data_IF_748566728132
#
_entry.id   IF_748566728132
#
_cell.length_a   1.000
_cell.length_b   1.000
_cell.length_c   1.000
_cell.angle_alpha   90.00
_cell.angle_beta   90.00
_cell.angle_gamma   90.00
#
_symmetry.space_group_name_H-M   'P 1'
#
loop_
_entity.id
_entity.type
_entity.pdbx_description
1 polymer ?
#
# COMPACT_ATOMS: atom_id res chain seq x y z
N UNK A 1 -10.13 -24.38 22.82
CA UNK A 1 -10.24 -23.95 21.58
C UNK A 1 -9.78 -22.42 22.22
N UNK A 2 -8.90 -21.89 21.08
CA UNK A 2 -7.94 -20.77 20.92
C UNK A 2 -9.45 -19.12 20.19
N UNK A 3 -9.21 -18.13 20.76
CA UNK A 3 -9.29 -17.08 20.81
C UNK A 3 -8.80 -16.21 19.66
N UNK A 4 -9.65 -15.45 18.87
CA UNK A 4 -8.48 -13.84 18.69
C UNK A 4 -8.05 -13.35 19.83
N UNK A 5 -7.23 -12.25 19.92
CA UNK A 5 -6.77 -11.84 20.77
C UNK A 5 -7.61 -10.88 21.10
N UNK A 6 -7.54 -10.48 22.41
CA UNK A 6 -8.40 -9.35 23.24
C UNK A 6 -8.13 -7.66 22.22
N UNK A 7 -8.99 -7.11 22.22
CA UNK A 7 -8.46 -5.74 21.30
C UNK A 7 -8.01 -6.04 19.97
N UNK A 8 -8.46 -7.56 19.11
CA UNK A 8 -8.40 -7.57 17.97
C UNK A 8 -9.04 -6.76 17.12
N UNK A 9 -8.69 -5.93 15.92
CA UNK A 9 -9.69 -4.29 15.49
C UNK A 9 -9.87 -5.33 14.30
N UNK A 10 -11.29 -4.84 14.22
CA UNK A 10 -12.35 -5.39 13.35
C UNK A 10 -12.35 -4.10 12.48
N UNK A 11 -11.97 -3.98 11.08
CA UNK A 11 -13.10 -2.93 10.36
C UNK A 11 -12.81 -3.17 9.05
N UNK A 12 -12.82 -1.81 8.18
CA UNK A 12 -12.33 -1.68 6.91
C UNK A 12 -11.34 -0.67 6.19
N UNK A 13 -11.03 -1.01 5.33
CA UNK A 13 -9.97 -0.09 4.73
C UNK A 13 -10.32 0.54 3.31
N UNK A 14 -10.10 1.98 3.40
CA UNK A 14 -9.97 3.15 2.33
C UNK A 14 -8.80 3.73 2.01
N UNK A 15 -8.82 4.63 1.10
CA UNK A 15 -7.79 5.39 1.23
C UNK A 15 -8.52 6.93 0.44
N UNK A 16 -8.00 8.12 1.14
CA UNK A 16 -8.50 9.43 1.00
C UNK A 16 -8.79 9.91 -0.59
N UNK A 17 -7.68 9.29 -1.50
CA UNK A 17 -8.02 10.19 -3.37
C UNK A 17 -9.46 9.01 -3.72
N UNK A 18 -9.59 7.72 -2.76
CA UNK A 18 -10.99 6.65 -2.78
C UNK A 18 -12.48 7.56 -2.75
N UNK A 19 -11.89 7.95 -1.55
CA UNK A 19 -13.17 8.77 -1.09
C UNK A 19 -13.64 9.59 -0.37
N UNK A 20 -13.02 10.93 -0.38
CA UNK A 20 -12.59 12.34 0.35
C UNK A 20 -13.97 12.96 -0.72
N UNK A 21 -13.36 13.46 -2.61
CA UNK A 21 -13.55 14.22 -3.09
C UNK A 21 -12.79 15.23 -2.65
N UNK A 22 -13.67 16.53 -3.20
CA UNK A 22 -13.17 18.25 -2.53
C UNK A 22 -12.14 18.17 -3.24
N UNK A 23 -11.38 18.11 -4.03
CA UNK A 23 -10.53 17.78 -4.72
C UNK A 23 -9.44 18.76 -4.95
N UNK A 24 -10.35 20.15 -4.98
CA UNK A 24 -9.61 21.52 -5.45
C UNK A 24 -10.25 22.19 -3.67
N UNK A 25 -10.76 21.88 -2.68
CA UNK A 25 -11.13 22.66 -1.87
C UNK A 25 -10.30 22.77 -0.52
N UNK A 26 -10.36 23.65 0.03
CA UNK A 26 -9.81 24.12 1.67
C UNK A 26 -8.18 24.62 1.15
N UNK A 27 -7.56 24.81 0.02
CA UNK A 27 -6.44 25.09 -0.18
C UNK A 27 -5.84 23.20 -0.85
N UNK A 28 -6.30 22.50 -1.08
CA UNK A 28 -5.85 20.98 -1.51
C UNK A 28 -5.36 21.46 -2.12
N UNK A 29 -3.74 20.81 -2.77
CA UNK A 29 -3.14 21.29 -3.90
C UNK A 29 -3.37 19.78 -4.92
N UNK A 30 -2.94 19.53 -6.26
CA UNK A 30 -3.30 18.55 -6.75
C UNK A 30 -2.47 17.51 -6.36
N UNK A 31 -2.97 16.13 -6.15
CA UNK A 31 -2.06 15.06 -6.25
C UNK A 31 -1.94 14.29 -7.80
N UNK A 32 -0.89 13.21 -8.04
CA UNK A 32 -0.82 12.40 -8.92
C UNK A 32 -2.53 11.69 -9.07
N UNK A 33 -3.38 11.41 -7.98
CA UNK A 33 -4.45 10.86 -8.11
C UNK A 33 -5.53 11.30 -8.99
N UNK A 34 -5.41 13.36 -8.85
CA UNK A 34 -6.16 14.00 -9.35
C UNK A 34 -6.14 14.23 -10.90
N UNK A 35 -4.89 13.64 -11.63
CA UNK A 35 -4.55 13.83 -13.08
C UNK A 35 -5.01 12.10 -13.22
N UNK A 36 -5.87 11.44 -12.77
CA UNK A 36 -5.55 10.06 -13.41
C UNK A 36 -7.43 9.77 -13.95
N UNK A 37 -7.55 9.46 -15.08
CA UNK A 37 -8.40 9.37 -15.69
C UNK A 37 -9.51 8.05 -15.36
N UNK A 38 -11.32 7.93 -15.24
CA UNK A 38 -11.65 6.56 -15.44
C UNK A 38 -11.09 5.69 -16.27
N UNK A 39 -10.95 4.73 -16.00
CA UNK A 39 -11.02 3.43 -16.48
C UNK A 39 -12.40 2.45 -16.86
N UNK A 40 -12.12 1.37 -18.03
CA UNK A 40 -12.93 0.20 -17.87
C UNK A 40 -12.73 -1.05 -17.85
N UNK A 41 -13.25 -1.90 -17.86
CA UNK A 41 -12.62 -3.08 -18.07
C UNK A 41 -11.67 -3.59 -19.59
N UNK A 42 -11.82 -2.75 -20.23
CA UNK A 42 -11.74 -2.61 -22.10
C UNK A 42 -10.71 -1.31 -21.96
N UNK A 43 -10.67 -0.46 -21.19
CA UNK A 43 -9.50 1.07 -21.36
C UNK A 43 -8.60 1.15 -20.37
N UNK A 44 -7.59 0.95 -19.98
CA UNK A 44 -6.71 1.54 -18.87
C UNK A 44 -7.28 2.91 -18.18
N UNK A 45 -6.56 2.98 -16.90
CA UNK A 45 -6.78 4.87 -16.65
C UNK A 45 -5.75 5.39 -17.29
N UNK A 46 -5.74 6.63 -17.68
CA UNK A 46 -4.84 7.38 -18.52
C UNK A 46 -3.98 8.42 -17.26
N UNK A 47 -2.68 8.67 -16.60
CA UNK A 47 -2.44 9.71 -16.16
C UNK A 47 -2.17 11.38 -17.05
N UNK A 48 -2.32 12.26 -17.22
CA UNK A 48 -2.51 13.07 -18.10
C UNK A 48 -2.46 14.45 -17.10
N UNK A 49 -1.53 15.43 -18.23
CA UNK A 49 -0.54 16.31 -18.31
C UNK A 49 -1.19 17.27 -17.59
N UNK A 50 -1.57 17.32 -16.07
CA UNK A 50 -2.63 18.58 -15.58
C UNK A 50 -4.37 18.03 -15.97
N UNK A 51 -5.25 18.50 -15.17
CA UNK A 51 -6.47 18.47 -15.66
C UNK A 51 -6.66 18.95 -16.69
N UNK A 52 -7.56 17.48 -18.00
CA UNK A 52 -8.31 18.15 -19.55
C UNK A 52 -9.61 18.17 -19.17
N UNK A 53 -9.91 19.74 -19.35
CA UNK A 53 -11.47 19.86 -19.73
C UNK A 53 -11.93 18.87 -20.43
N UNK A 54 -13.48 18.16 -19.65
CA UNK A 54 -14.23 17.22 -20.03
C UNK A 54 -13.79 15.60 -20.36
N UNK A 55 -12.28 15.72 -19.61
CA UNK A 55 -12.11 14.42 -18.96
C UNK A 55 -13.13 13.41 -17.53
N UNK A 56 -12.72 12.63 -17.15
CA UNK A 56 -13.70 11.93 -16.41
C UNK A 56 -12.88 11.66 -15.48
N UNK A 57 -12.32 12.65 -14.21
CA UNK A 57 -11.31 11.97 -12.49
C UNK A 57 -12.31 11.47 -11.67
N UNK A 58 -12.30 10.35 -11.42
CA UNK A 58 -12.95 9.74 -10.33
C UNK A 58 -13.04 10.33 -8.80
N UNK A 59 -11.73 10.72 -8.70
CA UNK A 59 -11.60 11.03 -7.12
C UNK A 59 -11.33 11.90 -7.05
N UNK A 60 -12.07 13.26 -7.94
CA UNK A 60 -12.30 14.54 -7.54
C UNK A 60 -13.75 14.64 -6.82
N UNK A 61 -14.72 13.93 -7.37
CA UNK A 61 -15.78 13.80 -6.57
C UNK A 61 -15.95 12.18 -5.32
N UNK A 62 -15.31 11.46 -5.99
CA UNK A 62 -15.73 10.11 -5.28
C UNK A 62 -16.70 9.74 -4.36
N UNK A 63 -16.54 9.75 -3.53
CA UNK A 63 -18.14 9.95 -2.70
C UNK A 63 -18.45 10.95 -2.12
N UNK A 64 -17.99 12.06 -1.84
CA UNK A 64 -18.10 13.06 -1.09
C UNK A 64 -17.62 12.96 0.52
N UNK A 65 -16.86 12.01 0.54
CA UNK A 65 -16.48 11.70 1.97
C UNK A 65 -16.12 12.87 2.79
N UNK A 66 -15.12 13.73 1.89
CA UNK A 66 -14.69 14.92 3.30
C UNK A 66 -16.10 16.11 3.52
N UNK A 67 -17.22 15.66 2.78
CA UNK A 67 -18.49 16.56 3.27
C UNK A 67 -20.04 15.60 4.69
N UNK A 68 -19.38 14.19 3.82
CA UNK A 68 -20.13 13.45 4.39
C UNK A 68 -19.70 12.77 5.71
N UNK A 69 -18.49 12.74 6.21
CA UNK A 69 -17.87 11.87 7.14
C UNK A 69 -18.87 11.48 8.05
N UNK A 70 -19.58 12.44 8.95
CA UNK A 70 -20.21 12.00 10.59
C UNK A 70 -21.20 11.25 10.20
N UNK A 71 -21.28 11.00 8.58
CA UNK A 71 -22.71 9.94 8.34
C UNK A 71 -22.07 8.87 8.16
N UNK A 72 -21.17 8.72 7.11
CA UNK A 72 -20.53 7.65 7.35
C UNK A 72 -20.12 6.70 8.23
N UNK A 73 -19.17 7.61 8.79
CA UNK A 73 -18.59 7.17 10.11
C UNK A 73 -19.65 6.26 11.27
N UNK A 74 -20.71 7.13 11.12
CA UNK A 74 -21.83 6.52 11.68
C UNK A 74 -22.68 4.99 11.37
N UNK A 75 -22.68 4.99 10.07
CA UNK A 75 -22.76 3.82 9.49
C UNK A 75 -21.85 2.64 9.71
N UNK A 76 -20.14 3.28 9.66
CA UNK A 76 -19.51 1.85 9.92
C UNK A 76 -19.49 1.54 11.72
N UNK A 77 -19.90 2.47 12.57
CA UNK A 77 -19.74 2.10 13.49
C UNK A 77 -21.69 1.07 13.82
N UNK A 78 -22.77 1.22 13.00
CA UNK A 78 -23.65 0.08 13.45
C UNK A 78 -23.18 -0.91 12.80
N UNK A 79 -22.56 -1.30 10.97
CA UNK A 79 -21.60 -2.18 10.83
C UNK A 79 -21.05 -2.73 12.01
N UNK A 80 -20.44 -2.13 13.05
CA UNK A 80 -19.74 -3.32 14.14
C UNK A 80 -18.55 -2.74 14.03
N UNK A 81 -17.50 -1.57 13.33
CA UNK A 81 -16.15 -2.09 13.27
C UNK A 81 -16.12 -0.98 14.14
N UNK A 82 -14.32 -1.72 15.02
CA UNK A 82 -13.96 -1.10 15.96
C UNK A 82 -12.66 -0.36 15.12
N UNK A 83 -11.90 -0.57 13.97
CA UNK A 83 -11.06 0.46 13.06
C UNK A 83 -11.36 0.61 12.01
N UNK A 84 -10.75 1.92 11.90
CA UNK A 84 -11.30 1.98 10.54
C UNK A 84 -10.26 2.50 9.69
N UNK A 85 -9.54 2.25 8.56
CA UNK A 85 -8.27 2.45 7.67
C UNK A 85 -8.21 3.70 7.02
N UNK A 86 -8.44 4.35 6.79
CA UNK A 86 -7.62 5.81 5.35
C UNK A 86 -6.34 6.41 5.62
N UNK A 87 -5.86 6.77 4.38
CA UNK A 87 -4.81 7.65 4.51
C UNK A 87 -5.11 9.44 4.81
N UNK A 88 -3.73 10.22 5.32
CA UNK A 88 -3.82 11.14 4.54
C UNK A 88 -3.48 11.99 3.52
N UNK A 89 -4.55 12.64 2.58
CA UNK A 89 -4.18 13.19 1.70
C UNK A 89 -3.01 14.35 1.67
N UNK A 90 -1.46 14.09 1.39
CA UNK A 90 -0.31 14.74 1.33
C UNK A 90 -0.88 15.92 0.60
N UNK A 91 -1.37 16.47 -0.29
CA UNK A 91 -1.67 17.65 -0.55
C UNK A 91 -3.06 18.52 0.10
N UNK A 92 -3.32 17.75 1.19
CA UNK A 92 -4.39 18.66 2.03
C UNK A 92 -3.08 19.43 2.73
N UNK A 93 -2.13 18.89 3.67
CA UNK A 93 -1.57 19.32 4.40
C UNK A 93 -0.69 20.02 3.59
N UNK A 94 -0.12 19.78 2.58
CA UNK A 94 0.92 20.36 2.13
C UNK A 94 0.48 20.22 0.38
N UNK A 95 -0.15 21.69 -0.19
CA UNK A 95 -0.70 21.84 -1.25
C UNK A 95 0.42 20.89 -2.72
N UNK A 96 1.95 21.44 -2.75
CA UNK A 96 2.39 21.61 -3.33
C UNK A 96 3.59 20.28 -3.11
N UNK A 97 3.95 19.87 -1.73
CA UNK A 97 4.82 19.10 -0.98
C UNK A 97 6.00 19.57 -0.27
N UNK A 98 6.41 20.57 -1.06
CA UNK A 98 7.50 21.70 -0.81
C UNK A 98 7.75 22.28 0.05
N UNK A 99 6.25 23.05 0.67
CA UNK A 99 6.26 24.31 1.47
C UNK A 99 6.67 24.01 3.16
N UNK A 100 7.35 24.75 3.73
CA UNK A 100 7.69 25.35 4.74
C UNK A 100 6.43 24.74 6.14
N UNK A 101 5.41 25.64 5.55
CA UNK A 101 4.07 25.53 6.28
C UNK A 101 3.26 25.03 5.84
N UNK A 102 2.20 23.78 6.61
CA UNK A 102 1.20 23.00 6.79
C UNK A 102 -0.29 23.74 5.96
N UNK A 103 -1.01 23.76 5.29
CA UNK A 103 -2.54 24.16 5.48
C UNK A 103 -3.04 23.57 6.78
N UNK A 104 -3.63 25.04 7.46
CA UNK A 104 -4.18 24.63 8.60
C UNK A 104 -5.68 23.90 8.39
N UNK A 105 -6.32 24.32 7.47
CA UNK A 105 -7.77 23.87 7.04
C UNK A 105 -7.60 22.10 6.58
N UNK A 106 -6.38 21.52 5.81
CA UNK A 106 -6.62 20.26 5.59
C UNK A 106 -6.08 19.70 7.21
N UNK A 107 -5.14 20.28 8.34
CA UNK A 107 -4.75 19.60 9.02
C UNK A 107 -6.16 19.44 10.18
N UNK A 108 -7.41 20.60 10.07
CA UNK A 108 -8.79 20.50 10.81
C UNK A 108 -9.39 20.14 10.50
N UNK A 109 -9.40 19.30 8.90
CA UNK A 109 -10.28 18.33 8.57
C UNK A 109 -9.97 16.87 9.34
N UNK A 110 -8.76 16.25 9.40
CA UNK A 110 -7.94 15.03 9.52
C UNK A 110 -8.57 15.14 11.58
N UNK A 111 -8.40 16.26 12.31
CA UNK A 111 -8.82 16.61 13.66
C UNK A 111 -10.20 16.00 13.85
N UNK A 112 -11.12 16.56 13.47
CA UNK A 112 -12.52 16.51 13.00
C UNK A 112 -12.79 14.39 12.89
N UNK A 113 -12.34 14.43 11.71
CA UNK A 113 -12.42 13.04 11.32
C UNK A 113 -11.67 11.90 12.29
N UNK A 114 -10.80 12.36 13.30
CA UNK A 114 -10.55 11.75 14.14
C UNK A 114 -11.14 11.23 15.45
N UNK A 115 -11.63 12.70 15.73
CA UNK A 115 -12.70 13.26 16.60
C UNK A 115 -13.93 12.24 17.01
N UNK A 116 -14.49 12.32 15.48
CA UNK A 116 -15.71 11.41 14.67
C UNK A 116 -15.57 10.12 15.30
N UNK A 117 -14.49 9.44 14.76
CA UNK A 117 -14.09 8.01 14.79
C UNK A 117 -13.80 7.52 16.36
N UNK A 118 -13.30 8.50 17.06
CA UNK A 118 -13.11 8.10 18.69
C UNK A 118 -14.74 8.55 19.27
N UNK A 119 -15.66 9.28 19.01
CA UNK A 119 -16.77 9.47 19.74
C UNK A 119 -17.49 7.81 19.45
N UNK A 120 -17.49 7.32 18.35
CA UNK A 120 -17.48 6.04 18.28
C UNK A 120 -17.21 4.88 18.17
N UNK A 121 -16.13 5.13 19.26
CA UNK A 121 -15.10 3.93 19.54
C UNK A 121 -14.35 2.89 18.60
N UNK A 122 -13.98 4.31 17.08
CA UNK A 122 -13.60 3.36 16.24
C UNK A 122 -11.82 3.87 16.06
N UNK A 123 -11.04 3.11 16.58
CA UNK A 123 -9.71 3.68 15.79
C UNK A 123 -9.53 4.03 14.80
N UNK A 124 -8.70 4.87 14.99
CA UNK A 124 -8.27 5.58 13.24
C UNK A 124 -6.62 4.67 13.00
N UNK A 125 -6.77 4.28 12.16
CA UNK A 125 -5.50 3.12 11.29
C UNK A 125 -4.77 4.13 10.26
N UNK A 126 -3.67 4.90 10.15
CA UNK A 126 -3.57 5.47 9.06
C UNK A 126 -2.45 5.71 8.10
N UNK A 127 -2.41 5.03 7.00
CA UNK A 127 -1.34 5.10 6.04
C UNK A 127 -1.15 7.05 5.60
N UNK A 128 0.36 7.64 5.79
CA UNK A 128 0.89 8.62 5.44
C UNK A 128 0.60 8.90 3.72
N UNK A 129 1.32 7.95 2.84
CA UNK A 129 1.50 8.10 1.59
C UNK A 129 0.52 6.97 0.83
N UNK A 130 -0.61 6.96 -0.03
CA UNK A 130 -1.33 6.11 -0.53
C UNK A 130 -1.62 6.29 -1.65
N UNK A 131 -0.86 6.72 -2.55
CA UNK A 131 -0.94 6.41 -4.05
C UNK A 131 -1.21 8.31 -4.46
N UNK A 132 -0.98 9.27 -3.48
CA UNK A 132 -0.94 10.87 -4.09
C UNK A 132 -0.22 11.51 -3.46
N UNK A 133 0.61 11.46 -4.07
CA UNK A 133 2.43 12.20 -3.97
C UNK A 133 1.87 13.67 -4.79
N UNK A 134 2.16 14.58 -4.20
CA UNK A 134 2.16 15.99 -4.60
C UNK A 134 2.66 16.26 -6.31
N UNK A 135 1.62 16.36 -6.82
CA UNK A 135 1.52 16.53 -8.50
C UNK A 135 2.97 17.75 -9.03
N UNK A 136 3.05 18.59 -8.23
CA UNK A 136 4.28 19.35 -8.36
C UNK A 136 5.67 18.47 -7.98
N UNK A 137 5.48 17.81 -6.62
CA UNK A 137 6.62 17.37 -6.43
C UNK A 137 7.00 15.93 -7.62
N UNK A 138 6.31 15.53 -8.75
CA UNK A 138 6.32 14.80 -9.85
C UNK A 138 6.88 15.52 -10.84
N UNK A 139 6.14 16.83 -11.32
CA UNK A 139 6.75 17.21 -12.54
C UNK A 139 8.26 17.84 -11.95
N UNK A 140 8.14 18.50 -11.23
CA UNK A 140 9.85 19.45 -10.20
C UNK A 140 10.62 18.79 -10.45
N UNK A 141 10.37 17.60 -9.64
CA UNK A 141 11.84 16.99 -9.23
C UNK A 141 11.66 15.62 -9.20
N UNK A 142 11.00 14.88 -10.11
CA UNK A 142 10.60 13.47 -10.63
C UNK A 142 10.41 12.50 -9.82
N UNK A 143 9.81 12.56 -9.23
CA UNK A 143 9.43 11.88 -7.87
C UNK A 143 10.32 11.03 -7.17
N UNK A 144 10.33 10.29 -6.18
CA UNK A 144 10.94 9.91 -5.25
C UNK A 144 12.68 8.95 -6.10
N UNK A 145 12.86 9.93 -7.44
CA UNK A 145 14.15 9.48 -7.54
C UNK A 145 15.23 10.75 -7.05
N UNK A 146 14.33 11.98 -6.50
CA UNK A 146 15.28 12.93 -6.60
C UNK A 146 14.93 12.89 -4.52
N UNK A 147 16.23 12.60 -4.22
CA UNK A 147 16.50 12.73 -2.70
C UNK A 147 16.00 13.80 -1.69
N UNK A 148 15.68 14.62 -2.36
CA UNK A 148 14.81 16.19 -1.81
C UNK A 148 13.71 15.57 -0.98
N UNK A 149 12.92 14.55 -1.91
CA UNK A 149 11.36 13.73 -1.35
C UNK A 149 11.55 13.37 0.01
N UNK A 150 12.52 12.63 0.59
CA UNK A 150 12.82 12.28 1.67
C UNK A 150 12.17 13.48 2.74
N UNK A 151 13.10 14.50 2.46
CA UNK A 151 13.02 16.00 3.75
C UNK A 151 11.41 16.07 3.79
N UNK A 152 11.01 16.17 2.68
CA UNK A 152 9.38 16.75 1.96
C UNK A 152 8.45 15.82 3.09
N UNK A 153 8.82 14.17 2.44
CA UNK A 153 7.54 13.64 2.91
C UNK A 153 7.82 13.29 4.85
N UNK A 154 9.52 13.63 5.27
CA UNK A 154 9.66 13.23 6.65
C UNK A 154 9.35 14.94 7.22
N UNK A 155 9.09 15.84 6.63
CA UNK A 155 8.59 16.92 7.43
C UNK A 155 6.66 16.71 6.91
N UNK A 156 6.34 16.05 6.34
CA UNK A 156 4.96 16.03 6.57
C UNK A 156 4.32 14.97 7.56
N UNK A 157 5.25 13.44 7.40
CA UNK A 157 5.03 12.85 7.95
C UNK A 157 5.09 13.62 9.99
N UNK A 158 5.85 14.30 10.21
CA UNK A 158 6.69 15.17 11.69
C UNK A 158 5.12 15.86 11.89
N UNK A 159 4.57 16.82 10.90
CA UNK A 159 3.47 17.57 10.80
C UNK A 159 2.26 16.39 11.61
N UNK A 160 2.06 15.46 10.95
CA UNK A 160 0.86 14.54 11.13
C UNK A 160 1.31 14.02 12.35
N UNK A 161 1.96 13.29 12.87
CA UNK A 161 2.56 12.96 14.09
C UNK A 161 2.11 13.79 15.23
N UNK A 162 2.87 15.32 15.19
CA UNK A 162 2.70 15.93 15.77
C UNK A 162 1.12 16.37 16.42
N UNK A 163 0.46 16.67 14.92
CA UNK A 163 -1.11 17.26 15.42
C UNK A 163 -1.76 15.89 15.62
N UNK A 164 -1.38 14.86 15.51
CA UNK A 164 -2.55 13.58 16.20
C UNK A 164 -1.72 12.72 16.95
N UNK A 165 -0.96 13.16 17.49
CA UNK A 165 -0.57 12.83 18.70
C UNK A 165 -1.00 11.66 19.81
N UNK A 166 -2.05 12.41 19.91
CA UNK A 166 -3.30 11.65 21.19
C UNK A 166 -4.61 10.96 19.98
N UNK A 167 -4.35 11.07 18.93
CA UNK A 167 -5.56 10.61 18.34
C UNK A 167 -5.22 9.18 17.67
N UNK A 168 -4.36 9.30 17.01
CA UNK A 168 -3.95 8.09 15.64
C UNK A 168 -2.84 7.67 16.88
N UNK A 169 -3.07 6.15 16.72
CA UNK A 169 -1.73 5.16 17.28
C UNK A 169 -1.35 4.45 16.32
N UNK A 170 -1.68 3.88 15.78
CA UNK A 170 -1.52 3.01 14.42
C UNK A 170 -1.11 4.03 13.10
N UNK A 171 -0.03 3.74 13.11
CA UNK A 171 0.24 4.25 11.42
C UNK A 171 0.87 3.37 10.17
N UNK A 172 1.02 4.05 9.09
CA UNK A 172 1.84 3.05 8.09
C UNK A 172 2.26 4.02 7.40
N UNK A 173 3.35 3.97 6.68
CA UNK A 173 4.16 4.71 5.74
C UNK A 173 3.96 5.08 4.56
N UNK A 174 4.07 3.79 3.98
CA UNK A 174 3.71 4.39 2.28
C UNK A 174 3.19 2.57 2.10
N UNK A 175 2.07 2.91 1.69
CA UNK A 175 1.02 1.92 1.00
C UNK A 175 1.57 0.95 -0.28
N UNK A 176 1.55 -0.26 0.12
CA UNK A 176 1.94 -1.09 -1.34
C UNK A 176 3.01 -0.87 -1.56
N UNK A 177 4.37 -0.76 -1.19
CA UNK A 177 5.43 -0.05 -1.82
C UNK A 177 6.10 -0.95 -2.48
N UNK A 178 5.67 -2.62 -2.39
CA UNK A 178 6.38 -3.06 -3.51
C UNK A 178 6.43 -3.52 -4.61
N UNK A 179 4.84 -2.58 -4.97
CA UNK A 179 4.23 -2.23 -6.37
C UNK A 179 5.22 -2.21 -7.42
N UNK A 180 5.98 -1.48 -6.99
CA UNK A 180 7.23 -0.72 -8.05
C UNK A 180 7.91 -1.77 -8.14
N UNK A 181 8.30 -2.96 -7.70
CA UNK A 181 8.45 -4.38 -8.19
C UNK A 181 7.97 -4.41 -9.60
N UNK A 182 6.90 -3.92 -10.46
CA UNK A 182 6.37 -4.18 -11.43
C UNK A 182 6.79 -2.43 -12.25
N UNK A 183 7.52 -2.88 -12.63
CA UNK A 183 8.85 -1.08 -13.12
C UNK A 183 8.01 -0.94 -14.69
N UNK A 184 7.92 -1.84 -15.48
CA UNK A 184 6.76 -1.87 -16.32
C UNK A 184 5.83 -1.15 -16.15
N UNK A 185 4.58 -1.50 -15.59
CA UNK A 185 3.69 -0.43 -15.48
C UNK A 185 3.85 0.77 -14.86
N UNK A 186 3.57 1.65 -16.08
CA UNK A 186 3.80 3.18 -15.56
C UNK A 186 2.88 3.73 -15.00
N UNK A 187 1.95 2.98 -14.61
CA UNK A 187 0.93 3.61 -13.55
C UNK A 187 1.42 3.17 -12.18
N UNK A 188 1.80 2.10 -11.73
CA UNK A 188 2.24 1.90 -10.82
C UNK A 188 3.42 2.92 -9.93
N UNK A 189 3.94 2.76 -10.97
CA UNK A 189 5.35 3.97 -10.52
C UNK A 189 5.16 4.88 -10.95
N UNK A 190 3.76 5.99 -11.43
CA UNK A 190 3.65 7.22 -10.82
C UNK A 190 2.59 7.07 -9.91
N UNK A 191 2.11 6.14 -9.57
CA UNK A 191 1.10 6.31 -8.14
C UNK A 191 2.19 6.19 -6.67
N UNK A 192 3.17 4.91 -6.73
CA UNK A 192 3.77 4.52 -5.57
C UNK A 192 4.99 5.44 -5.49
N UNK A 193 5.72 6.15 -6.77
CA UNK A 193 7.27 7.00 -6.30
C UNK A 193 6.73 7.98 -6.65
N UNK A 194 5.85 8.07 -7.59
CA UNK A 194 5.94 9.86 -8.45
C UNK A 194 6.60 9.74 -10.01
N UNK A 195 7.10 8.48 -10.07
CA UNK A 195 7.42 8.45 -11.39
C UNK A 195 6.95 8.79 -12.86
N UNK A 196 7.32 9.19 -14.12
CA UNK A 196 5.90 9.90 -15.24
C UNK A 196 7.63 9.17 -16.19
N UNK A 197 7.57 7.90 -16.82
CA UNK A 197 8.61 7.67 -17.30
C UNK A 197 8.64 8.17 -19.13
N UNK A 198 10.07 8.68 -19.59
CA UNK A 198 9.83 9.26 -20.88
C UNK A 198 9.72 8.23 -21.57
N UNK A 199 8.63 8.37 -22.74
CA UNK A 199 8.60 7.43 -24.17
C UNK A 199 9.92 7.07 -24.72
N UNK A 200 10.39 5.75 -24.77
CA UNK A 200 11.41 4.75 -25.41
C UNK A 200 12.66 4.81 -24.37
N UNK A 201 11.82 4.86 -22.91
CA UNK A 201 12.92 4.48 -21.88
C UNK A 201 13.19 2.92 -21.80
N UNK A 202 14.18 2.55 -22.02
CA UNK A 202 13.97 0.88 -21.83
C UNK A 202 14.23 -0.01 -20.26
N UNK A 203 14.14 -1.08 -20.44
CA UNK A 203 13.97 -1.72 -19.05
C UNK A 203 14.56 -1.59 -18.13
N UNK A 204 16.00 -1.48 -18.44
CA UNK A 204 17.31 -1.43 -17.55
C UNK A 204 17.23 0.09 -16.48
N UNK A 205 16.77 1.19 -17.75
CA UNK A 205 16.53 2.21 -16.88
C UNK A 205 15.27 2.23 -16.08
N UNK A 206 14.22 1.79 -16.41
CA UNK A 206 12.88 1.95 -15.73
C UNK A 206 13.49 1.50 -14.75
N UNK A 207 13.84 0.11 -14.84
CA UNK A 207 14.42 -0.70 -13.54
C UNK A 207 15.63 -0.20 -12.44
N UNK A 208 16.46 0.47 -13.32
CA UNK A 208 17.62 1.48 -11.81
C UNK A 208 16.39 2.69 -11.70
N UNK A 209 16.05 3.22 -12.02
CA UNK A 209 14.81 4.26 -11.27
C UNK A 209 14.15 3.67 -10.59
N UNK A 210 13.19 2.45 -10.38
CA UNK A 210 12.69 1.82 -9.40
C UNK A 210 13.58 1.84 -8.40
N UNK A 211 14.91 1.29 -8.16
CA UNK A 211 15.28 1.05 -7.27
C UNK A 211 16.15 2.19 -6.42
N UNK A 212 16.55 3.29 -7.18
CA UNK A 212 16.58 4.22 -6.75
C UNK A 212 15.91 5.35 -5.89
N UNK A 213 14.41 5.27 -6.44
CA UNK A 213 12.83 5.60 -6.02
C UNK A 213 12.43 4.39 -4.68
N UNK A 214 12.60 3.14 -4.85
CA UNK A 214 12.35 2.40 -3.45
C UNK A 214 13.85 3.07 -2.70
N UNK A 215 14.56 2.88 -2.78
CA UNK A 215 15.84 3.60 -1.94
C UNK A 215 15.25 4.59 -1.00
N UNK A 216 14.86 5.87 -1.71
CA UNK A 216 14.80 7.23 -1.31
C UNK A 216 13.50 6.78 0.06
N UNK A 217 12.38 6.25 -1.02
CA UNK A 217 11.12 5.94 -0.02
C UNK A 217 11.36 4.72 1.47
N UNK A 218 12.41 3.92 1.17
CA UNK A 218 12.51 3.56 2.17
C UNK A 218 13.27 3.86 3.22
N UNK A 219 14.20 4.89 2.95
CA UNK A 219 14.84 5.75 4.01
C UNK A 219 14.44 6.92 4.56
N UNK A 220 12.75 7.19 3.56
CA UNK A 220 12.03 8.43 4.57
C UNK A 220 11.26 7.55 5.18
N UNK A 221 10.68 6.33 4.68
CA UNK A 221 10.13 5.79 5.84
C UNK A 221 10.75 5.65 7.63
N UNK A 222 11.83 4.89 7.07
CA UNK A 222 13.02 4.85 8.39
C UNK A 222 13.02 6.07 9.12
N UNK A 223 13.25 7.18 8.59
CA UNK A 223 13.60 8.68 9.19
C UNK A 223 11.71 8.96 9.70
N UNK A 224 10.80 8.87 9.11
CA UNK A 224 9.46 8.66 9.86
C UNK A 224 9.06 7.80 10.87
N UNK A 225 9.77 6.87 10.75
CA UNK A 225 9.38 5.55 12.23
C UNK A 225 10.20 6.43 13.13
N UNK A 226 11.57 6.60 13.07
CA UNK A 226 12.38 7.42 14.15
C UNK A 226 11.47 8.67 14.66
N UNK A 227 10.95 9.79 14.24
CA UNK A 227 10.22 10.93 13.92
C UNK A 227 9.01 10.85 14.80
N UNK A 228 8.72 9.54 14.65
CA UNK A 228 6.98 8.92 15.34
C UNK A 228 7.12 8.69 16.88
N UNK A 229 8.53 7.98 16.49
CA UNK A 229 9.12 7.21 18.46
C UNK A 229 9.76 8.47 18.85
N UNK A 230 10.27 9.29 18.62
CA UNK A 230 10.37 10.81 19.44
C UNK A 230 9.10 11.24 19.96
N UNK A 231 8.26 11.74 18.86
CA UNK A 231 6.98 12.31 19.21
C UNK A 231 6.49 11.66 20.25
N UNK A 232 5.94 10.38 20.10
CA UNK A 232 4.94 9.75 20.90
C UNK A 232 5.93 8.10 20.93
N UNK A 233 6.47 7.52 21.71
CA UNK A 233 6.75 6.34 22.32
C UNK A 233 5.94 4.90 21.92
N UNK A 234 4.65 5.40 21.88
CA UNK A 234 3.60 4.86 21.90
C UNK A 234 3.32 4.25 20.44
N UNK A 235 3.64 4.93 19.96
CA UNK A 235 3.07 4.49 18.25
C UNK A 235 3.16 3.05 17.91
N UNK A 236 2.64 2.95 16.98
CA UNK A 236 2.91 1.74 16.26
C UNK A 236 2.93 1.71 14.63
N UNK A 237 4.34 2.16 14.48
CA UNK A 237 4.33 2.33 12.86
C UNK A 237 4.59 1.51 12.06
N UNK A 238 4.06 1.08 11.10
CA UNK A 238 4.08 -0.24 9.85
C UNK A 238 4.61 -0.09 8.58
N UNK A 239 5.28 -0.99 7.92
CA UNK A 239 5.46 -0.68 6.62
C UNK A 239 4.05 -1.51 6.40
N UNK A 240 3.81 -1.23 4.70
CA UNK A 240 2.19 -1.92 4.17
C UNK A 240 2.84 -2.28 2.50
N UNK A 241 2.22 -3.42 2.64
CA UNK A 241 3.05 -4.12 1.05
C UNK A 241 1.35 -4.93 0.90
N UNK A 242 1.58 -5.27 -1.08
CA UNK A 242 0.76 -5.96 -1.19
C UNK A 242 1.17 -7.58 -1.44
N UNK A 243 0.86 -8.22 -0.76
CA UNK A 243 1.44 -9.52 -0.45
C UNK A 243 -0.05 -10.68 -1.25
N UNK A 244 1.13 -11.26 -2.27
CA UNK A 244 0.36 -12.52 -2.86
C UNK A 244 1.32 -13.76 -2.62
N UNK A 245 1.14 -14.96 -1.72
CA UNK A 245 2.09 -16.08 -2.26
C UNK A 245 2.11 -16.60 -3.53
N UNK A 246 3.52 -16.78 -3.94
CA UNK A 246 4.10 -17.12 -5.08
C UNK A 246 3.88 -18.53 -5.50
N UNK A 247 3.29 -19.45 -6.05
CA UNK A 247 2.64 -20.33 -6.28
C UNK A 247 3.64 -20.84 -7.52
N UNK A 248 4.67 -22.06 -7.26
CA UNK A 248 5.13 -22.85 -8.48
C UNK A 248 4.21 -23.67 -9.59
N UNK A 249 4.18 -23.28 -10.93
CA UNK A 249 3.35 -24.01 -11.42
C UNK A 249 3.19 -25.57 -11.31
N UNK A 250 4.40 -26.09 -11.67
CA UNK A 250 4.81 -27.95 -11.22
C UNK A 250 6.06 -27.57 -10.20
N UNK A 251 6.04 -28.58 -9.46
CA UNK A 251 7.00 -29.20 -8.50
C UNK A 251 8.52 -29.16 -9.00
N UNK A 252 8.38 -28.84 -10.46
CA UNK A 252 9.68 -28.93 -10.68
C UNK A 252 10.77 -28.03 -10.22
N UNK A 253 12.15 -28.25 -10.48
CA UNK A 253 12.97 -27.41 -9.67
C UNK A 253 13.22 -26.04 -10.00
N UNK A 254 13.03 -26.22 -11.57
CA UNK A 254 13.00 -24.52 -12.39
C UNK A 254 11.88 -23.59 -11.71
N UNK A 255 10.36 -24.42 -11.83
CA UNK A 255 9.68 -23.80 -11.36
C UNK A 255 9.25 -23.18 -9.53
N UNK A 256 9.54 -23.88 -9.07
CA UNK A 256 10.58 -23.49 -7.62
C UNK A 256 11.39 -23.01 -7.36
N UNK A 257 12.34 -23.14 -8.26
CA UNK A 257 13.56 -21.62 -8.11
C UNK A 257 12.79 -20.16 -8.33
N UNK A 258 11.95 -20.56 -9.43
CA UNK A 258 11.55 -19.27 -9.83
C UNK A 258 10.51 -18.58 -9.04
N UNK A 259 9.79 -19.30 -8.31
CA UNK A 259 8.67 -18.90 -7.33
C UNK A 259 9.65 -18.28 -6.70
N UNK A 260 10.75 -18.66 -5.62
CA UNK A 260 11.71 -18.16 -4.83
C UNK A 260 12.54 -17.25 -5.29
N UNK A 261 13.11 -17.15 -6.12
CA UNK A 261 13.60 -15.68 -6.90
C UNK A 261 12.72 -14.72 -7.48
N UNK A 262 11.35 -14.90 -7.44
CA UNK A 262 10.53 -13.65 -7.65
C UNK A 262 9.96 -12.95 -6.29
N UNK A 263 9.73 -13.99 -5.09
CA UNK A 263 9.46 -13.74 -3.58
C UNK A 263 10.52 -12.54 -3.07
N UNK A 264 12.10 -13.15 -3.56
CA UNK A 264 12.93 -11.96 -3.04
C UNK A 264 13.18 -11.05 -3.65
N UNK A 265 12.34 -10.81 -4.67
CA UNK A 265 12.47 -10.01 -5.07
C UNK A 265 11.32 -8.41 -5.03
N UNK A 266 10.27 -8.96 -4.43
CA UNK A 266 9.57 -8.65 -4.43
C UNK A 266 9.87 -7.77 -2.63
N UNK A 267 9.62 -9.69 -1.65
CA UNK A 267 9.96 -9.22 -0.70
C UNK A 267 11.36 -7.99 0.18
N UNK A 268 11.98 -7.52 -1.12
CA UNK A 268 12.84 -7.16 -0.69
C UNK A 268 12.51 -5.58 0.18
N UNK A 269 11.49 -5.18 -0.18
CA UNK A 269 10.80 -3.88 0.32
C UNK A 269 10.48 -4.13 1.71
N UNK A 270 9.47 -5.50 2.46
CA UNK A 270 9.60 -5.57 3.44
C UNK A 270 11.22 -6.14 4.25
N UNK A 271 11.81 -6.68 3.65
CA UNK A 271 12.93 -7.23 4.42
C UNK A 271 13.55 -5.41 4.48
N UNK A 272 13.72 -5.16 3.90
CA UNK A 272 14.49 -3.66 4.35
C UNK A 272 13.58 -2.85 5.37
N UNK A 273 12.43 -2.74 5.23
CA UNK A 273 11.25 -2.16 6.38
C UNK A 273 11.82 -2.84 8.11
N UNK A 274 12.11 -3.41 7.96
CA UNK A 274 11.94 -4.98 9.37
C UNK A 274 13.91 -5.14 9.51
N UNK A 275 14.22 -4.97 8.66
CA UNK A 275 15.38 -5.86 8.89
C UNK A 275 16.25 -4.66 8.94
N UNK A 276 15.96 -3.20 8.16
CA UNK A 276 16.74 -1.86 7.81
C UNK A 276 18.03 -2.52 7.31
N UNK A 277 18.10 -3.34 6.20
CA UNK A 277 19.25 -3.66 5.40
C UNK A 277 18.96 -4.78 3.99
N UNK A 278 19.95 -4.03 3.26
CA UNK A 278 19.46 -4.93 1.89
C UNK A 278 19.50 -6.11 1.84
N UNK A 279 18.58 -7.40 2.01
CA UNK A 279 19.12 -8.81 1.46
C UNK A 279 19.91 -8.96 0.38
N UNK A 280 20.93 -9.80 1.00
CA UNK A 280 22.29 -10.20 -0.13
C UNK A 280 21.61 -10.58 -1.60
N UNK A 281 20.90 -11.37 -2.33
CA UNK A 281 20.21 -11.92 -3.28
C UNK A 281 20.10 -10.54 -4.12
N UNK A 282 19.31 -9.48 -3.69
CA UNK A 282 18.86 -8.24 -3.95
C UNK A 282 20.12 -7.16 -4.48
N UNK A 283 21.24 -7.78 -3.40
CA UNK A 283 21.84 -6.09 -3.16
C UNK A 283 23.22 -6.85 -4.67
N UNK A 284 23.02 -8.66 -4.27
CA UNK A 284 23.94 -9.12 -5.59
C UNK A 284 23.74 -8.59 -7.04
N UNK A 285 22.18 -8.60 -7.11
CA UNK A 285 21.35 -8.49 -7.99
C UNK A 285 21.70 -7.05 -8.70
N UNK A 286 21.16 -6.32 -8.24
CA UNK A 286 21.15 -5.13 -8.11
C UNK A 286 23.00 -4.26 -8.62
N UNK A 287 24.24 -4.85 -7.86
CA UNK A 287 25.07 -4.93 -8.29
C UNK A 287 25.55 -5.05 -9.67
N UNK A 288 24.96 -6.51 -9.93
CA UNK A 288 25.39 -7.05 -11.20
C UNK A 288 24.90 -6.81 -12.63
N UNK A 289 23.51 -6.26 -12.25
CA UNK A 289 22.96 -4.91 -12.90
C UNK A 289 23.61 -3.64 -13.30
N UNK A 290 24.19 -2.91 -12.49
CA UNK A 290 24.40 -1.61 -12.39
C UNK A 290 22.95 -1.18 -11.93
N UNK A 291 22.52 -1.13 -11.33
CA UNK A 291 21.41 -0.69 -10.54
C UNK A 291 21.63 0.02 -9.53
N UNK A 292 22.40 -0.05 -9.26
CA UNK A 292 23.32 0.51 -7.88
C UNK A 292 22.36 2.07 -7.21
N UNK A 293 21.59 2.30 -6.27
CA UNK A 293 20.94 3.47 -6.06
C UNK A 293 22.05 4.09 -5.30
N UNK A 294 22.21 5.69 -5.22
CA UNK A 294 22.81 6.42 -4.61
C UNK A 294 22.54 6.56 -3.01
N UNK A 295 23.48 5.72 -2.14
CA UNK A 295 23.41 5.74 -0.56
C UNK A 295 24.59 5.82 -0.13
N UNK A 296 23.97 6.67 0.79
CA UNK A 296 24.62 7.31 1.93
C UNK A 296 25.01 6.12 2.94
N UNK A 297 26.23 6.64 3.90
CA UNK A 297 26.19 5.77 4.98
C UNK A 297 25.51 6.33 6.16
N UNK A 298 24.72 7.69 6.29
CA UNK A 298 23.50 8.67 7.23
C UNK A 298 22.23 7.18 6.62
N UNK A 299 22.35 6.99 5.31
CA UNK A 299 20.93 6.33 4.89
C UNK A 299 20.84 4.64 5.75
N UNK A 300 22.42 4.21 5.93
CA UNK A 300 22.48 3.00 5.94
C UNK A 300 22.02 3.00 7.87
N UNK A 301 22.29 3.63 8.10
CA UNK A 301 22.14 4.00 9.54
C UNK A 301 20.85 4.39 9.72
N UNK A 302 20.55 5.39 9.21
CA UNK A 302 18.14 5.52 8.86
C UNK A 302 17.69 4.41 9.43
N UNK A 303 18.29 3.52 8.01
CA UNK A 303 17.72 1.98 7.62
C UNK A 303 17.36 0.97 8.87
N UNK A 304 18.37 1.06 9.30
CA UNK A 304 19.19 0.09 10.78
C UNK A 304 18.16 0.65 12.27
N UNK A 305 18.00 1.78 12.12
CA UNK A 305 17.51 2.21 13.10
C UNK A 305 15.93 3.26 13.24
N UNK A 306 15.64 2.59 11.69
CA UNK A 306 14.23 3.54 11.63
C UNK A 306 13.28 1.82 11.43
N UNK A 307 13.68 0.73 11.81
CA UNK A 307 12.83 -0.62 11.50
C UNK A 307 11.55 -0.01 11.87
N UNK A 308 10.48 -1.38 11.33
CA UNK A 308 8.93 -1.16 11.45
C UNK A 308 8.42 -1.46 12.81
N UNK A 309 7.12 -1.22 13.46
CA UNK A 309 6.78 -2.13 14.46
C UNK A 309 6.38 -3.66 14.47
N UNK A 310 5.03 -3.39 13.01
CA UNK A 310 4.38 -4.41 12.47
C UNK A 310 4.33 -4.47 11.23
N UNK A 311 4.27 -5.51 10.31
CA UNK A 311 3.49 -5.48 8.98
C UNK A 311 2.53 -5.84 9.00
N UNK A 312 1.80 -4.30 7.69
CA UNK A 312 0.69 -4.29 7.28
C UNK A 312 0.46 -4.65 6.18
N UNK A 313 -0.02 -5.82 5.61
CA UNK A 313 -0.27 -6.16 4.15
C UNK A 313 -1.98 -6.11 3.69
N UNK A 314 -2.17 -5.96 2.27
CA UNK A 314 -3.19 -6.34 1.74
C UNK A 314 -2.98 -7.77 0.99
N UNK A 315 -4.26 -8.40 0.79
CA UNK A 315 -4.12 -10.06 0.73
C UNK A 315 -5.25 -9.34 -0.38
N UNK A 316 -5.27 -10.13 -1.60
CA UNK A 316 -6.34 -10.11 -2.69
C UNK A 316 -6.43 -11.38 -3.02
N UNK A 317 -5.32 -12.13 -3.70
CA UNK A 317 -5.26 -13.52 -4.46
C UNK A 317 -4.00 -13.75 -4.31
N UNK A 318 -3.87 -15.15 -4.49
CA UNK A 318 -2.42 -15.96 -4.99
C UNK A 318 -1.63 -15.39 -6.40
N UNK A 319 -0.52 -15.98 -6.08
CA UNK A 319 0.29 -15.40 -7.56
C UNK A 319 0.91 -17.04 -8.39
N UNK A 320 0.86 -17.30 -9.19
CA UNK A 320 1.71 -18.23 -10.16
C UNK A 320 2.43 -18.34 -11.45
N UNK A 321 3.72 -18.60 -11.19
CA UNK A 321 4.66 -18.33 -12.18
C UNK A 321 4.86 -19.75 -12.62
N UNK A 322 5.68 -19.68 -14.02
CA UNK A 322 6.03 -21.09 -14.89
C UNK A 322 7.52 -20.62 -15.23
N UNK A 323 8.21 -21.65 -15.04
CA UNK A 323 9.55 -21.24 -16.10
C UNK A 323 9.87 -22.11 -17.41
N UNK A 324 8.45 -21.64 -17.81
CA UNK A 324 8.04 -21.80 -19.81
C UNK A 324 7.77 -20.32 -19.90
N UNK A 325 7.58 -19.68 -19.01
CA UNK A 325 7.61 -18.20 -19.51
C UNK A 325 9.04 -17.48 -19.46
N UNK A 326 9.51 -17.20 -18.84
CA UNK A 326 10.76 -17.01 -18.07
C UNK A 326 12.00 -17.73 -17.18
N UNK A 327 12.92 -17.79 -17.56
CA UNK A 327 13.61 -18.91 -16.88
C UNK A 327 14.21 -18.38 -15.29
N UNK A 328 14.55 -19.34 -14.26
CA UNK A 328 14.79 -18.39 -12.97
C UNK A 328 16.01 -17.28 -13.30
N UNK A 329 16.97 -17.69 -13.84
CA UNK A 329 18.02 -16.61 -13.97
C UNK A 329 18.22 -15.72 -15.15
N UNK A 330 17.04 -15.63 -15.72
CA UNK A 330 16.64 -14.82 -17.01
C UNK A 330 15.36 -13.74 -16.38
N UNK A 331 14.73 -14.13 -15.05
CA UNK A 331 13.65 -13.11 -14.48
C UNK A 331 14.17 -11.61 -14.32
N UNK A 332 13.57 -10.59 -14.55
CA UNK A 332 13.43 -9.17 -15.07
C UNK A 332 12.49 -8.75 -14.77
N UNK A 333 11.77 -8.44 -15.08
CA UNK A 333 9.99 -8.25 -14.89
C UNK A 333 9.18 -9.23 -14.18
N UNK A 334 8.60 -9.18 -13.18
CA UNK A 334 8.36 -10.20 -12.39
C UNK A 334 6.77 -10.57 -13.39
N UNK A 335 5.96 -9.44 -13.97
CA UNK A 335 5.14 -9.76 -14.58
C UNK A 335 5.01 -10.77 -15.44
N UNK A 336 6.15 -11.20 -16.19
CA UNK A 336 6.49 -12.02 -17.04
C UNK A 336 6.55 -13.37 -16.83
N UNK A 337 6.81 -13.89 -15.33
CA UNK A 337 6.74 -15.05 -15.30
C UNK A 337 5.05 -15.63 -14.80
N UNK A 338 4.11 -14.59 -14.35
CA UNK A 338 2.71 -15.07 -14.10
C UNK A 338 1.82 -15.67 -15.22
N UNK A 339 1.41 -16.76 -14.68
CA UNK A 339 0.41 -17.86 -15.46
C UNK A 339 -0.66 -18.14 -14.62
N UNK A 340 -1.89 -18.76 -15.17
CA UNK A 340 -3.11 -18.72 -14.52
C UNK A 340 -2.95 -20.02 -13.63
N UNK A 341 -3.17 -20.45 -12.60
CA UNK A 341 -3.60 -21.46 -11.43
C UNK A 341 -4.68 -22.63 -12.18
N UNK A 342 -4.46 -23.49 -12.70
CA UNK A 342 -5.68 -24.56 -12.98
C UNK A 342 -6.18 -24.71 -12.11
N UNK A 343 -6.17 -25.01 -11.18
CA UNK A 343 -7.00 -25.46 -9.65
C UNK A 343 -7.50 -24.31 -9.03
N UNK A 344 -7.08 -22.80 -9.25
CA UNK A 344 -8.15 -21.49 -8.67
C UNK A 344 -9.25 -21.28 -9.10
N UNK A 345 -10.58 -21.06 -8.77
CA UNK A 345 -11.44 -20.26 -9.13
C UNK A 345 -10.92 -18.81 -9.27
N UNK A 346 -11.47 -18.20 -9.93
CA UNK A 346 -11.60 -16.67 -10.74
C UNK A 346 -12.20 -15.91 -10.19
N UNK A 347 -12.12 -14.42 -9.99
CA UNK A 347 -13.21 -13.59 -10.21
C UNK A 347 -13.48 -13.02 -11.42
N UNK A 348 -14.21 -11.78 -11.70
CA UNK A 348 -14.72 -11.37 -12.92
C UNK A 348 -13.69 -10.31 -13.57
N UNK A 349 -12.80 -9.96 -12.57
CA UNK A 349 -11.38 -8.92 -12.78
C UNK A 349 -10.00 -10.22 -13.00
N UNK A 350 -10.21 -11.51 -13.12
CA UNK A 350 -9.29 -12.71 -13.35
C UNK A 350 -8.79 -12.81 -12.08
N UNK A 351 -8.95 -12.53 -10.79
CA UNK A 351 -7.89 -12.87 -9.84
C UNK A 351 -8.59 -14.02 -9.33
N UNK A 352 -7.32 -14.70 -8.31
CA UNK A 352 -7.51 -15.89 -8.20
C UNK A 352 -8.26 -15.92 -6.88
N UNK A 353 -9.04 -16.88 -6.41
CA UNK A 353 -9.62 -17.10 -5.49
C UNK A 353 -9.25 -18.06 -4.38
N UNK A 354 -8.46 -17.67 -3.49
CA UNK A 354 -7.01 -18.49 -2.77
C UNK A 354 -7.37 -18.29 -0.94
N UNK A 355 -8.39 -18.72 -0.48
CA UNK A 355 -8.13 -18.49 1.23
C UNK A 355 -7.22 -19.35 2.09
N UNK A 356 -7.19 -20.47 1.20
CA UNK A 356 -5.45 -20.89 2.17
C UNK A 356 -4.39 -20.36 1.75
N UNK A 357 -4.09 -19.62 0.57
CA UNK A 357 -3.52 -18.35 0.19
C UNK A 357 -3.06 -17.39 1.35
N UNK A 358 -4.21 -16.97 2.10
CA UNK A 358 -4.03 -15.88 3.06
C UNK A 358 -3.70 -16.63 4.03
N UNK A 359 -3.63 -17.67 4.59
CA UNK A 359 -3.30 -18.59 5.49
C UNK A 359 -1.35 -18.90 5.57
N UNK A 360 -1.44 -19.28 4.36
CA UNK A 360 0.29 -19.63 3.83
C UNK A 360 1.14 -17.83 3.55
N UNK A 361 0.15 -17.02 3.33
CA UNK A 361 0.85 -15.35 3.68
C UNK A 361 1.18 -15.44 4.90
N UNK A 362 0.30 -15.47 6.12
CA UNK A 362 0.52 -15.30 7.64
C UNK A 362 1.65 -15.96 8.14
N UNK A 363 1.30 -17.26 7.77
CA UNK A 363 2.99 -18.18 8.25
C UNK A 363 4.08 -17.78 7.82
N UNK A 364 4.24 -17.46 6.41
CA UNK A 364 4.88 -17.23 5.90
C UNK A 364 5.98 -15.46 6.43
N UNK A 365 4.81 -14.84 6.20
CA UNK A 365 5.62 -13.56 6.73
C UNK A 365 5.88 -13.28 8.47
N UNK A 366 5.27 -14.30 9.37
CA UNK A 366 5.80 -14.51 10.87
C UNK A 366 6.85 -15.37 10.82
N UNK A 367 7.50 -16.45 10.01
CA UNK A 367 8.25 -17.28 10.07
C UNK A 367 9.24 -16.01 9.92
N UNK A 368 9.12 -15.07 8.49
CA UNK A 368 10.27 -14.55 8.23
C UNK A 368 10.62 -13.37 8.99
N UNK A 369 9.85 -12.73 9.55
CA UNK A 369 9.50 -11.19 10.26
C UNK A 369 9.76 -11.57 12.07
N UNK A 370 9.25 -11.84 12.44
CA UNK A 370 8.54 -12.33 14.05
C UNK A 370 8.24 -10.75 14.46
N UNK A 371 7.50 -10.51 13.61
CA UNK A 371 6.70 -8.77 13.94
C UNK A 371 5.57 -9.64 14.26
N UNK A 372 4.40 -8.79 14.93
CA UNK A 372 3.27 -8.80 14.61
C UNK A 372 2.85 -8.28 13.29
N UNK A 373 1.83 -9.00 13.00
CA UNK A 373 0.70 -8.98 11.45
C UNK A 373 -0.06 -7.93 11.36
N UNK A 374 -0.62 -7.51 10.55
CA UNK A 374 -1.85 -6.67 10.34
C UNK A 374 -2.62 -6.98 8.82
N UNK A 375 -3.56 -7.60 8.70
CA UNK A 375 -4.59 -7.61 7.47
C UNK A 375 -4.84 -6.57 6.90
N UNK A 376 -4.79 -5.42 6.92
CA UNK A 376 -4.87 -3.89 6.70
C UNK A 376 -5.90 -4.00 5.38
N UNK A 377 -5.77 -4.41 4.58
CA UNK A 377 -7.02 -4.60 2.93
C UNK A 377 -7.24 -6.32 2.92
N UNK A 378 -8.44 -6.51 2.53
CA UNK A 378 -8.81 -7.96 1.83
C UNK A 378 -10.58 -7.59 1.22
N UNK A 379 -10.39 -8.19 0.35
CA UNK A 379 -11.42 -7.94 -0.75
C UNK A 379 -11.57 -8.70 -2.02
N UNK A 380 -12.56 -8.11 -2.60
CA UNK A 380 -12.83 -9.33 -4.22
C UNK A 380 -13.27 -8.18 -5.57
N UNK A 381 -12.57 -8.04 -6.16
CA UNK A 381 -13.19 -7.35 -7.62
C UNK A 381 -13.74 -8.16 -8.33
N UNK A 382 -15.02 -8.13 -8.66
CA UNK A 382 -16.01 -7.98 -8.86
C UNK A 382 -16.99 -6.94 -10.32
N UNK A 383 -17.84 -7.16 -10.58
CA UNK A 383 -18.55 -6.44 -11.54
C UNK A 383 -19.87 -6.60 -10.91
N UNK A 384 -20.19 -5.40 -10.07
CA UNK A 384 -21.35 -5.08 -9.21
C UNK A 384 -22.60 -4.81 -10.08
N UNK A 385 -23.58 -5.21 -9.53
CA UNK A 385 -24.80 -5.13 -10.55
C UNK A 385 -25.99 -3.80 -9.18
N UNK A 386 -26.01 -2.84 -9.21
CA UNK A 386 -26.83 -1.96 -8.39
C UNK A 386 -28.51 -2.33 -9.13
N UNK A 387 -29.61 -2.65 -8.25
CA UNK A 387 -30.64 -3.25 -8.67
C UNK A 387 -31.74 -1.81 -8.49
N UNK A 388 -32.95 -1.50 -9.28
CA UNK A 388 -34.15 -0.61 -9.12
C UNK A 388 -34.19 0.17 -7.41
N UNK A 389 -34.35 -0.38 -6.86
CA UNK A 389 -34.38 -0.57 -5.91
C UNK A 389 -32.88 0.58 -4.51
N UNK A 390 -31.93 -0.15 -5.89
CA UNK A 390 -30.63 0.68 -4.75
C UNK A 390 -29.87 -0.41 -4.53
N UNK A 391 -30.11 -1.61 -3.60
CA UNK A 391 -29.44 -2.81 -3.32
C UNK A 391 -28.47 -2.98 -4.22
N UNK A 392 -27.12 -4.14 -3.63
CA UNK A 392 -26.51 -4.89 -4.49
C UNK A 392 -26.85 -5.98 -3.63
N UNK A 393 -26.83 -7.15 -4.55
CA UNK A 393 -26.57 -8.22 -3.97
C UNK A 393 -25.63 -9.22 -4.76
N UNK A 394 -24.41 -9.17 -3.20
CA UNK A 394 -23.18 -10.34 -3.54
C UNK A 394 -23.13 -11.15 -3.02
N UNK A 395 -23.66 -11.69 -2.57
CA UNK A 395 -23.61 -13.48 -2.30
C UNK A 395 -22.19 -13.92 -2.36
N UNK A 396 -21.19 -13.67 -3.59
CA UNK A 396 -19.86 -13.92 -3.99
C UNK A 396 -18.87 -13.31 -3.11
N UNK A 397 -19.30 -12.04 -2.97
CA UNK A 397 -18.59 -11.32 -1.80
C UNK A 397 -18.08 -11.62 -0.21
N UNK A 398 -19.57 -12.75 -0.19
CA UNK A 398 -19.64 -12.98 1.16
C UNK A 398 -19.20 -14.09 1.46
N UNK A 399 -19.37 -14.88 0.04
CA UNK A 399 -18.83 -16.17 0.47
C UNK A 399 -17.41 -16.00 0.58
N UNK A 400 -16.60 -15.20 -0.54
CA UNK A 400 -14.99 -14.69 0.10
C UNK A 400 -14.50 -14.41 0.79
N UNK A 401 -15.19 -13.20 1.34
CA UNK A 401 -14.77 -12.67 2.76
C UNK A 401 -14.97 -13.72 3.81
N UNK A 402 -15.98 -14.93 3.93
CA UNK A 402 -16.22 -15.72 5.05
C UNK A 402 -15.21 -16.76 4.66
N UNK A 403 -14.83 -17.26 3.88
CA UNK A 403 -13.58 -18.48 3.44
C UNK A 403 -12.41 -17.65 4.01
N UNK A 404 -11.98 -16.24 3.53
CA UNK A 404 -10.92 -15.83 4.03
C UNK A 404 -10.71 -15.75 5.57
N UNK A 405 -11.57 -15.44 6.21
CA UNK A 405 -11.89 -15.03 7.65
C UNK A 405 -11.54 -16.54 8.26
N UNK A 406 -12.53 -17.41 8.03
CA UNK A 406 -11.94 -19.08 8.29
C UNK A 406 -10.51 -19.05 8.36
N UNK A 407 -9.82 -19.07 7.07
CA UNK A 407 -8.30 -19.37 7.15
C UNK A 407 -7.74 -18.37 8.09
N UNK A 408 -7.89 -17.16 8.39
CA UNK A 408 -7.23 -15.91 9.03
C UNK A 408 -7.31 -16.67 10.27
N UNK A 409 -8.48 -16.81 10.74
CA UNK A 409 -9.19 -17.76 12.44
C UNK A 409 -7.84 -18.52 12.41
N UNK A 410 -7.95 -19.45 11.80
CA UNK A 410 -6.72 -20.45 11.68
C UNK A 410 -5.61 -20.62 11.60
N UNK A 411 -4.70 -19.62 11.71
CA UNK A 411 -3.56 -19.00 11.71
C UNK A 411 -3.58 -18.80 13.24
N UNK A 412 -4.43 -17.93 13.48
CA UNK A 412 -4.22 -17.70 15.22
C UNK A 412 -4.28 -18.62 16.13
N UNK A 413 -5.26 -19.93 15.86
CA UNK A 413 -5.54 -20.23 16.46
C UNK A 413 -5.03 -21.79 16.49
N UNK A 414 -4.19 -22.43 15.02
CA UNK A 414 -3.67 -23.60 15.18
C UNK A 414 -2.48 -23.38 14.91
N UNK A 415 -2.00 -21.88 14.34
CA UNK A 415 -0.52 -21.70 13.79
C UNK A 415 0.25 -21.18 14.98
N UNK A 416 -0.93 -20.30 15.20
CA UNK A 416 0.09 -19.13 16.56
C UNK A 416 0.59 -17.98 15.92
N UNK A 417 0.12 -17.10 15.12
CA UNK A 417 0.57 -16.10 14.32
C UNK A 417 -0.13 -14.78 15.39
N UNK A 418 1.18 -13.82 15.38
CA UNK A 418 0.27 -12.65 15.95
C UNK A 418 0.18 -11.97 15.40
N UNK A 419 -1.57 -11.69 15.22
CA UNK A 419 -2.08 -11.16 14.35
C UNK A 419 -2.90 -9.51 14.57
N UNK A 420 -2.93 -8.69 15.04
CA UNK A 420 -3.48 -7.42 15.45
C UNK A 420 -4.76 -7.55 15.02
N UNK A 421 -5.01 -7.54 13.74
CA UNK A 421 -6.49 -7.42 12.85
C UNK A 421 -6.87 -7.33 11.97
N UNK A 422 -8.03 -6.98 11.11
CA UNK A 422 -8.46 -7.05 9.42
C UNK A 422 -9.38 -6.20 9.71
N UNK A 423 -8.78 -5.92 8.35
CA UNK A 423 -9.55 -4.45 7.88
C UNK A 423 -9.98 -5.05 6.48
#
# INVERSE_FOLDING_TARGET
MGHLPEGFLWGGAVAAHQLEGAWDEDGKGMSVADVMTVGSATKPREITDGVIPGKNYPNHEAIDFYHHYKGDIKLMAEMGFKAFRTSIAWTRIFPKGDEEEPNEAGLKFYDDLFDECHKYGIEPVITLSHFEIPYHLVKEYGGFTNRKLIDYFVRFARVCFKRYKNKVKYWMTFNEIDNQSSFNNDFLMATNSGILFKNGMGDKEKEAAMYQAAHYELVASALAVKEGHKINPDFQIGCMINYSPVRPLTPSSDDVLLADKFEQRRDFFSDVHVNGEYPNAVEDYIERNGYRPDITEEDKIALKEGTVDYVGFSYYQSTTVSSKKVKPDELTDLQEAIVENPTLERSDWGWEIDPEGLRISLNHLTDRYHKPLFIVENGLGAYDKREADGSVHDPYRIDYLRKHIEQMEKTVVLDGDDLMGYL
#
